data_IF_048816306143
#
_entry.id   IF_048816306143
#
_cell.length_a   1.000
_cell.length_b   1.000
_cell.length_c   1.000
_cell.angle_alpha   90.00
_cell.angle_beta   90.00
_cell.angle_gamma   90.00
#
_symmetry.space_group_name_H-M   'P 1'
#
loop_
_entity.id
_entity.type
_entity.pdbx_description
1 polymer ?
#
# COMPACT_ATOMS: atom_id res chain seq x y z
N UNK A 1 -54.19 -8.86 37.02
CA UNK A 1 -54.49 -9.31 35.34
C UNK A 1 -53.49 -9.59 35.26
N UNK A 2 -52.80 -10.72 34.97
CA UNK A 2 -53.55 -12.13 34.68
C UNK A 2 -53.73 -11.89 33.11
N UNK A 3 -53.38 -12.76 32.31
CA UNK A 3 -53.04 -14.44 32.05
C UNK A 3 -51.69 -14.76 31.53
N UNK A 4 -51.67 -16.44 31.82
CA UNK A 4 -50.65 -17.08 31.01
C UNK A 4 -50.70 -18.05 30.40
N UNK A 5 -49.63 -19.18 29.79
CA UNK A 5 -49.93 -19.67 28.82
C UNK A 5 -50.43 -20.81 28.95
N UNK A 6 -50.73 -21.58 27.91
CA UNK A 6 -51.32 -22.36 27.10
C UNK A 6 -50.22 -23.80 27.46
N UNK A 7 -50.28 -24.46 28.05
CA UNK A 7 -49.75 -26.18 28.12
C UNK A 7 -50.49 -27.02 27.53
N UNK A 8 -50.32 -28.04 26.29
CA UNK A 8 -50.81 -29.36 26.45
C UNK A 8 -50.06 -30.74 26.21
N UNK A 9 -50.03 -31.58 26.77
CA UNK A 9 -49.19 -32.64 27.46
C UNK A 9 -49.65 -34.01 25.98
N UNK A 10 -48.92 -34.97 25.65
CA UNK A 10 -49.17 -36.23 26.22
C UNK A 10 -48.24 -36.67 26.33
N UNK A 11 -48.47 -37.94 26.54
CA UNK A 11 -47.14 -39.26 27.17
C UNK A 11 -47.17 -40.18 26.44
N UNK A 12 -46.28 -41.16 26.67
CA UNK A 12 -45.58 -42.58 25.20
C UNK A 12 -46.05 -43.73 25.44
N UNK A 13 -45.66 -44.81 24.48
CA UNK A 13 -45.54 -46.29 25.29
C UNK A 13 -43.81 -46.45 25.06
N UNK A 14 -43.57 -47.40 25.99
CA UNK A 14 -42.60 -48.04 26.46
C UNK A 14 -42.03 -49.50 25.55
N UNK A 15 -41.01 -49.75 25.83
CA UNK A 15 -39.94 -51.46 25.84
C UNK A 15 -39.90 -52.38 24.08
N UNK A 16 -38.61 -52.74 24.06
CA UNK A 16 -39.00 -53.62 23.53
C UNK A 16 -37.13 -54.21 23.92
N UNK A 17 -36.72 -55.03 24.49
CA UNK A 17 -35.59 -55.96 24.40
C UNK A 17 -35.26 -56.70 23.70
N UNK A 18 -33.95 -57.29 22.94
CA UNK A 18 -33.37 -58.50 22.96
C UNK A 18 -31.88 -58.49 22.87
N UNK A 19 -31.87 -59.66 23.55
CA UNK A 19 -30.23 -59.85 24.20
C UNK A 19 -29.64 -60.96 22.40
N UNK A 20 -28.18 -60.42 22.29
CA UNK A 20 -27.41 -61.22 21.40
C UNK A 20 -26.08 -61.10 21.63
N UNK A 21 -24.99 -62.44 22.31
CA UNK A 21 -23.80 -61.89 22.31
C UNK A 21 -23.52 -63.04 21.43
N UNK A 22 -21.77 -62.75 21.34
CA UNK A 22 -21.01 -63.90 20.23
C UNK A 22 -20.94 -64.31 18.97
N UNK A 23 -20.21 -64.05 18.17
CA UNK A 23 -18.75 -65.30 18.11
C UNK A 23 -18.11 -64.19 16.96
N UNK A 24 -16.93 -65.41 17.16
CA UNK A 24 -15.30 -64.94 16.30
C UNK A 24 -15.24 -64.88 15.29
N UNK A 25 -14.32 -63.69 14.62
CA UNK A 25 -14.06 -64.18 13.06
C UNK A 25 -12.12 -65.17 13.12
N UNK A 26 -12.04 -65.39 12.46
CA UNK A 26 -11.07 -66.69 12.49
C UNK A 26 -11.15 -67.71 11.03
N UNK A 27 -10.71 -66.87 9.84
CA UNK A 27 -10.23 -67.65 8.60
C UNK A 27 -8.89 -66.58 8.25
N UNK A 28 -7.98 -68.07 7.99
CA UNK A 28 -7.00 -68.21 7.78
C UNK A 28 -6.64 -68.54 6.54
N UNK A 29 -6.03 -68.19 5.52
CA UNK A 29 -5.48 -68.26 3.99
C UNK A 29 -4.43 -67.06 3.82
N UNK A 30 -3.40 -67.48 3.80
CA UNK A 30 -1.95 -68.26 3.37
C UNK A 30 -1.98 -67.50 1.71
N UNK A 31 -0.95 -66.88 1.60
CA UNK A 31 0.21 -66.92 0.30
C UNK A 31 1.01 -66.29 0.44
N UNK A 32 2.13 -67.09 0.26
CA UNK A 32 3.83 -67.10 0.11
C UNK A 32 4.57 -66.12 0.04
N UNK A 33 5.69 -66.18 0.68
CA UNK A 33 6.91 -65.85 1.12
C UNK A 33 7.59 -65.85 0.03
N UNK A 34 8.40 -64.69 -0.06
CA UNK A 34 9.93 -64.70 -0.48
C UNK A 34 10.82 -64.27 -0.60
N UNK A 35 11.85 -64.39 0.59
CA UNK A 35 13.00 -63.21 0.88
C UNK A 35 14.25 -63.65 0.12
N UNK A 36 14.72 -62.78 -0.25
CA UNK A 36 16.16 -62.78 -1.21
C UNK A 36 17.59 -62.85 -0.13
N UNK A 37 18.52 -63.75 -0.41
CA UNK A 37 19.91 -63.88 0.10
C UNK A 37 20.54 -65.22 -0.53
N UNK A 38 21.70 -65.52 -0.23
CA UNK A 38 23.08 -64.19 -0.44
C UNK A 38 24.23 -64.20 -1.49
N UNK A 39 24.72 -63.55 -1.65
CA UNK A 39 26.39 -63.97 -2.54
C UNK A 39 27.11 -64.25 -1.63
N UNK A 40 28.07 -64.89 -1.77
CA UNK A 40 28.81 -65.16 -1.06
C UNK A 40 30.59 -65.58 -2.26
N UNK A 41 31.67 -64.70 -1.79
CA UNK A 41 32.94 -64.63 -2.05
C UNK A 41 33.96 -65.59 -1.66
N UNK A 42 34.50 -66.22 -2.76
CA UNK A 42 35.95 -66.87 -2.63
C UNK A 42 36.32 -67.13 -4.15
N UNK A 43 37.82 -67.23 -3.21
CA UNK A 43 38.93 -66.90 -4.48
C UNK A 43 39.15 -67.66 -5.23
N UNK A 44 40.20 -67.69 -6.21
CA UNK A 44 40.97 -68.70 -7.03
C UNK A 44 41.85 -68.81 -8.40
N UNK A 45 42.87 -67.86 -8.54
CA UNK A 45 43.80 -68.36 -9.91
C UNK A 45 43.87 -69.12 -10.90
N UNK A 46 44.61 -68.42 -12.17
CA UNK A 46 45.42 -68.78 -13.09
C UNK A 46 45.24 -69.49 -14.12
N UNK A 47 45.24 -68.67 -15.05
CA UNK A 47 45.35 -69.19 -16.44
C UNK A 47 45.33 -68.75 -17.83
N UNK A 48 46.99 -68.17 -18.15
CA UNK A 48 47.42 -68.13 -19.80
C UNK A 48 46.48 -67.33 -20.62
N UNK A 49 47.34 -65.82 -21.27
CA UNK A 49 47.87 -65.67 -22.59
C UNK A 49 46.72 -66.19 -23.36
N UNK A 50 46.20 -65.07 -24.59
CA UNK A 50 46.32 -65.04 -25.99
C UNK A 50 46.17 -63.29 -26.35
N UNK A 51 46.43 -62.71 -26.82
CA UNK A 51 46.11 -61.26 -27.55
C UNK A 51 45.26 -61.53 -28.44
N UNK A 52 44.31 -60.52 -28.97
CA UNK A 52 42.91 -60.12 -30.07
C UNK A 52 42.78 -58.60 -29.47
N UNK A 53 43.04 -58.23 -30.56
CA UNK A 53 42.62 -56.74 -31.05
C UNK A 53 41.45 -56.20 -30.02
N UNK A 54 41.90 -54.71 -29.60
CA UNK A 54 41.04 -53.90 -29.05
C UNK A 54 39.89 -53.47 -29.75
N UNK A 55 38.95 -53.60 -29.44
CA UNK A 55 37.72 -52.93 -30.00
C UNK A 55 37.46 -52.26 -28.39
N UNK A 56 36.95 -50.79 -28.40
CA UNK A 56 36.51 -49.97 -27.79
C UNK A 56 35.62 -49.96 -27.36
N UNK A 57 35.00 -50.76 -26.36
CA UNK A 57 33.57 -51.04 -25.74
C UNK A 57 33.23 -50.06 -25.32
N UNK A 58 32.83 -48.59 -26.18
CA UNK A 58 31.60 -47.77 -25.00
C UNK A 58 30.74 -48.08 -24.67
N UNK A 59 31.06 -48.53 -23.44
CA UNK A 59 29.72 -48.36 -22.51
C UNK A 59 29.48 -46.70 -22.27
N UNK A 60 28.69 -46.49 -22.78
CA UNK A 60 27.64 -45.19 -22.66
C UNK A 60 27.39 -45.48 -21.48
N UNK A 61 27.97 -45.03 -20.18
CA UNK A 61 27.46 -44.50 -19.03
C UNK A 61 26.41 -43.65 -19.42
N UNK A 62 24.94 -43.72 -19.07
CA UNK A 62 23.99 -42.92 -19.34
C UNK A 62 24.59 -41.94 -18.46
N UNK A 63 24.71 -40.92 -19.03
CA UNK A 63 24.90 -39.19 -18.65
C UNK A 63 23.68 -38.91 -18.36
N UNK A 64 23.61 -38.89 -17.18
CA UNK A 64 22.05 -38.21 -16.23
C UNK A 64 22.28 -36.51 -17.06
N UNK A 65 21.25 -36.68 -17.50
CA UNK A 65 20.91 -35.31 -18.71
C UNK A 65 21.33 -34.40 -17.51
N UNK A 66 22.49 -33.17 -17.35
CA UNK A 66 22.24 -32.34 -16.21
C UNK A 66 21.27 -31.02 -16.84
N UNK A 67 20.93 -31.30 -17.41
CA UNK A 67 19.70 -29.84 -18.50
C UNK A 67 18.41 -29.65 -17.64
N UNK A 68 18.00 -31.28 -17.20
CA UNK A 68 16.72 -31.27 -16.49
C UNK A 68 16.33 -30.43 -15.17
N UNK A 69 17.74 -30.77 -14.43
CA UNK A 69 17.69 -30.26 -13.10
C UNK A 69 17.58 -28.64 -12.59
N UNK A 70 18.22 -28.13 -13.96
CA UNK A 70 17.93 -26.57 -14.03
C UNK A 70 16.90 -26.02 -14.31
N UNK A 71 16.28 -26.56 -15.17
CA UNK A 71 15.56 -26.09 -15.98
C UNK A 71 13.83 -26.53 -14.95
N UNK A 72 13.85 -27.67 -14.28
CA UNK A 72 12.52 -27.86 -13.29
C UNK A 72 13.03 -26.91 -12.07
N UNK A 73 14.68 -27.26 -11.72
CA UNK A 73 14.10 -26.02 -10.39
C UNK A 73 14.02 -24.22 -11.06
N UNK A 74 13.92 -24.09 -12.09
CA UNK A 74 13.76 -22.50 -12.31
C UNK A 74 12.38 -22.64 -12.92
N UNK A 75 11.39 -23.71 -13.58
CA UNK A 75 10.08 -23.58 -13.49
C UNK A 75 9.53 -23.98 -12.31
N UNK A 76 10.12 -24.93 -11.31
CA UNK A 76 9.80 -24.08 -9.85
C UNK A 76 9.82 -23.61 -9.14
N UNK A 77 10.60 -22.48 -9.28
CA UNK A 77 11.33 -21.15 -9.21
C UNK A 77 10.18 -20.12 -9.71
N UNK A 78 9.82 -20.24 -10.97
CA UNK A 78 8.89 -19.89 -11.32
C UNK A 78 7.89 -20.11 -10.83
N UNK A 79 6.96 -21.04 -10.72
CA UNK A 79 5.44 -21.46 -10.01
C UNK A 79 5.98 -21.13 -8.73
N UNK A 80 6.65 -21.23 -7.72
CA UNK A 80 7.07 -20.50 -6.16
C UNK A 80 6.55 -18.74 -5.95
N UNK A 81 6.87 -18.01 -7.54
CA UNK A 81 6.85 -16.67 -7.87
C UNK A 81 5.73 -16.47 -8.21
N UNK A 82 4.40 -17.58 -8.80
CA UNK A 82 3.41 -17.07 -9.71
C UNK A 82 2.11 -16.79 -8.43
N UNK A 83 1.70 -15.26 -8.85
CA UNK A 83 0.46 -15.27 -7.45
C UNK A 83 -0.48 -15.06 -8.33
N UNK A 84 -2.01 -15.64 -7.73
CA UNK A 84 -3.33 -15.21 -8.18
C UNK A 84 -3.80 -14.03 -7.30
N UNK A 85 -4.07 -12.79 -8.04
CA UNK A 85 -3.73 -11.33 -7.53
C UNK A 85 -5.60 -11.05 -8.09
N UNK A 86 -6.55 -10.89 -7.23
CA UNK A 86 -7.58 -10.07 -7.45
C UNK A 86 -8.01 -8.58 -7.66
N UNK A 87 -8.16 -8.14 -8.47
CA UNK A 87 -8.38 -6.46 -8.25
C UNK A 87 -9.75 -6.14 -8.37
N UNK A 88 -10.29 -5.50 -6.89
CA UNK A 88 -11.34 -5.01 -6.67
C UNK A 88 -11.56 -3.20 -6.96
N UNK A 89 -12.36 -2.86 -7.86
CA UNK A 89 -12.42 -1.87 -8.31
C UNK A 89 -11.37 -2.34 -9.90
N UNK A 90 -11.96 -2.44 -11.37
CA UNK A 90 -11.16 -2.21 -12.37
C UNK A 90 -11.54 -1.21 -13.60
N UNK A 91 -11.19 -0.25 -12.57
CA UNK A 91 -11.56 1.35 -13.23
C UNK A 91 -9.66 1.62 -13.95
N UNK A 92 -9.73 2.64 -14.35
CA UNK A 92 -8.44 3.16 -14.99
C UNK A 92 -6.85 3.04 -14.07
N UNK A 93 -6.96 3.07 -12.87
CA UNK A 93 -5.87 2.47 -12.34
C UNK A 93 -6.19 1.14 -11.76
N UNK A 94 -6.80 0.26 -11.58
CA UNK A 94 -6.85 -1.22 -11.37
C UNK A 94 -6.68 -2.37 -13.00
N UNK A 95 -6.77 -1.41 -13.63
CA UNK A 95 -6.43 -1.41 -15.15
C UNK A 95 -4.87 -1.76 -15.66
N UNK A 96 -4.74 -0.43 -15.19
CA UNK A 96 -3.40 -0.02 -15.25
C UNK A 96 -2.20 -1.01 -14.76
N UNK A 97 -2.87 -1.48 -13.15
CA UNK A 97 -1.80 -2.25 -12.65
C UNK A 97 -2.22 -3.86 -12.80
N UNK A 98 -3.37 -4.40 -13.76
CA UNK A 98 -3.65 -5.69 -14.36
C UNK A 98 -2.54 -5.81 -15.74
N UNK A 99 -2.69 -4.75 -16.60
CA UNK A 99 -1.86 -4.93 -17.73
C UNK A 99 -0.34 -5.57 -17.26
N UNK A 100 -0.14 -4.94 -16.12
CA UNK A 100 1.47 -5.04 -15.69
C UNK A 100 1.62 -6.78 -15.34
N UNK A 101 0.95 -6.56 -14.17
CA UNK A 101 0.46 -8.04 -13.38
C UNK A 101 0.33 -9.38 -14.60
N UNK A 102 -0.27 -8.83 -15.27
CA UNK A 102 -0.50 -10.06 -16.19
C UNK A 102 0.68 -10.28 -17.36
N UNK A 103 1.73 -8.83 -17.52
CA UNK A 103 2.60 -9.09 -18.19
C UNK A 103 4.28 -9.60 -17.78
N UNK A 104 3.94 -9.58 -16.49
CA UNK A 104 4.66 -10.08 -15.35
C UNK A 104 4.63 -11.74 -14.87
N UNK A 105 3.26 -12.36 -15.98
CA UNK A 105 2.76 -13.87 -15.38
C UNK A 105 1.83 -14.25 -14.43
N UNK A 106 1.36 -13.44 -13.36
CA UNK A 106 0.21 -13.57 -12.80
C UNK A 106 -0.98 -13.76 -12.95
N UNK A 107 -2.16 -14.60 -12.38
CA UNK A 107 -3.11 -14.65 -12.28
C UNK A 107 -3.67 -13.77 -12.03
N UNK A 108 -4.49 -12.98 -13.06
CA UNK A 108 -5.41 -12.03 -12.24
C UNK A 108 -6.85 -12.31 -12.45
N UNK A 109 -7.67 -11.44 -11.49
CA UNK A 109 -8.81 -11.52 -11.36
C UNK A 109 -9.01 -10.11 -11.17
N UNK A 110 -10.37 -9.96 -10.99
CA UNK A 110 -11.30 -8.54 -10.97
C UNK A 110 -12.78 -8.52 -10.91
N UNK A 111 -12.96 -8.01 -10.11
CA UNK A 111 -14.37 -7.67 -10.01
C UNK A 111 -14.39 -6.16 -10.00
N UNK A 112 -16.07 -6.02 -10.00
CA UNK A 112 -15.96 -3.90 -10.20
C UNK A 112 -17.65 -3.84 -10.13
N UNK A 113 -17.84 -2.67 -9.68
CA UNK A 113 -19.13 -2.19 -10.10
C UNK A 113 -19.72 -1.80 -11.56
N UNK A 114 -18.94 -1.72 -12.40
CA UNK A 114 -19.00 -1.54 -13.52
C UNK A 114 -18.73 -2.22 -14.50
N UNK A 115 -19.64 -3.04 -15.37
CA UNK A 115 -19.03 -4.04 -16.23
C UNK A 115 -17.78 -4.37 -17.51
N UNK A 116 -17.01 -4.64 -16.57
CA UNK A 116 -15.58 -4.46 -17.84
C UNK A 116 -15.43 -5.49 -18.52
N UNK A 117 -16.10 -6.66 -18.85
CA UNK A 117 -15.91 -7.78 -19.13
C UNK A 117 -14.73 -8.05 -20.55
N UNK A 118 -15.27 -6.46 -21.29
CA UNK A 118 -14.43 -6.59 -22.14
C UNK A 118 -12.97 -6.40 -22.30
N UNK A 119 -12.87 -5.34 -21.42
CA UNK A 119 -11.37 -4.58 -21.16
C UNK A 119 -10.81 -5.79 -20.63
N UNK A 120 -11.18 -6.70 -19.74
CA UNK A 120 -10.45 -7.68 -19.15
C UNK A 120 -10.24 -8.81 -19.76
N UNK A 121 -11.10 -9.21 -20.51
CA UNK A 121 -10.87 -10.41 -21.88
C UNK A 121 -9.63 -9.42 -22.63
N UNK A 122 -9.51 -8.30 -23.28
CA UNK A 122 -8.29 -7.73 -24.22
C UNK A 122 -6.87 -7.62 -23.27
N UNK A 123 -7.16 -7.27 -21.74
CA UNK A 123 -5.63 -7.44 -20.91
C UNK A 123 -5.56 -8.81 -20.35
N UNK A 124 -6.66 -10.16 -20.67
CA UNK A 124 -6.25 -11.50 -20.10
C UNK A 124 -6.56 -11.98 -19.14
N UNK A 125 -7.48 -10.61 -18.40
CA UNK A 125 -8.15 -11.09 -16.69
C UNK A 125 -9.19 -11.46 -16.77
N UNK A 126 -9.39 -12.93 -15.86
CA UNK A 126 -10.99 -13.21 -15.22
C UNK A 126 -11.88 -12.61 -14.95
N UNK A 127 -12.89 -11.83 -15.56
CA UNK A 127 -13.54 -10.75 -14.81
C UNK A 127 -14.85 -11.14 -14.24
N UNK A 128 -15.06 -11.25 -12.87
CA UNK A 128 -16.62 -11.39 -12.69
C UNK A 128 -17.43 -10.41 -12.04
N UNK A 129 -19.03 -10.56 -12.59
CA UNK A 129 -19.77 -9.16 -12.03
C UNK A 129 -20.15 -9.92 -10.84
N UNK A 130 -20.53 -11.05 -10.08
CA UNK A 130 -20.58 -11.45 -8.35
C UNK A 130 -19.28 -11.36 -7.52
N UNK A 131 -19.77 -10.49 -6.80
CA UNK A 131 -17.87 -10.60 -5.59
C UNK A 131 -17.62 -11.81 -5.04
N UNK A 132 -19.01 -12.57 -4.99
CA UNK A 132 -18.70 -13.36 -4.47
C UNK A 132 -18.24 -15.03 -4.95
N UNK A 133 -18.77 -14.70 -6.52
CA UNK A 133 -17.95 -15.63 -7.07
C UNK A 133 -16.49 -15.63 -7.60
N UNK A 134 -16.49 -13.94 -7.31
CA UNK A 134 -14.73 -13.71 -7.25
C UNK A 134 -13.98 -14.48 -6.37
N UNK A 135 -14.63 -14.26 -4.72
CA UNK A 135 -14.00 -14.49 -3.56
C UNK A 135 -13.94 -16.06 -3.32
N UNK A 136 -14.25 -16.76 -4.36
CA UNK A 136 -14.69 -18.66 -4.22
C UNK A 136 -13.03 -18.69 -5.57
N UNK A 137 -12.83 -18.25 -6.12
CA UNK A 137 -11.68 -18.21 -7.22
C UNK A 137 -10.44 -18.04 -5.54
N UNK A 138 -10.48 -17.75 -4.62
CA UNK A 138 -9.49 -17.50 -3.62
C UNK A 138 -8.60 -16.80 -3.79
N UNK A 139 -8.10 -15.80 -3.86
CA UNK A 139 -6.76 -14.80 -4.80
C UNK A 139 -5.86 -14.94 -3.44
N UNK A 140 -4.39 -15.07 -3.51
CA UNK A 140 -3.67 -14.60 -2.45
C UNK A 140 -3.23 -13.71 -2.11
N UNK A 141 -3.56 -12.37 -3.14
CA UNK A 141 -3.83 -10.76 -2.95
C UNK A 141 -5.11 -10.10 -3.26
N UNK A 142 -5.42 -9.45 -2.60
CA UNK A 142 -6.83 -8.95 -2.89
C UNK A 142 -6.27 -7.12 -3.27
N UNK A 143 -6.02 -6.57 -4.00
CA UNK A 143 -6.28 -5.05 -3.98
C UNK A 143 -7.15 -4.20 -4.62
N UNK A 144 -7.48 -3.58 -3.48
CA UNK A 144 -8.15 -2.64 -3.26
C UNK A 144 -8.30 -1.21 -4.07
N UNK A 145 -8.39 -1.26 -5.76
CA UNK A 145 -8.21 -0.12 -6.44
C UNK A 145 -9.26 0.34 -6.61
N UNK A 146 -10.49 0.75 -5.56
CA UNK A 146 -11.53 1.72 -6.05
C UNK A 146 -11.42 2.87 -5.74
N UNK A 147 -12.04 4.41 -5.54
CA UNK A 147 -11.97 5.06 -4.97
C UNK A 147 -12.30 5.52 -3.46
N UNK A 148 -11.09 6.31 -2.93
CA UNK A 148 -10.91 6.88 -1.94
C UNK A 148 -12.49 6.90 -0.89
N UNK A 149 -13.38 8.06 -1.36
CA UNK A 149 -14.62 7.99 -1.14
C UNK A 149 -15.67 6.74 -0.68
N UNK A 150 -15.09 5.96 -1.66
CA UNK A 150 -16.15 4.29 -1.94
C UNK A 150 -15.75 2.85 -1.23
N UNK A 151 -14.10 3.04 -0.15
CA UNK A 151 -13.50 2.12 0.06
C UNK A 151 -14.46 1.73 1.41
N UNK A 152 -14.98 2.33 2.00
CA UNK A 152 -15.77 1.23 3.37
C UNK A 152 -16.86 0.83 2.70
N UNK A 153 -17.99 1.41 1.75
CA UNK A 153 -18.53 0.30 1.53
C UNK A 153 -18.13 -1.00 0.31
N UNK A 154 -17.29 -0.67 -0.55
CA UNK A 154 -16.39 -1.54 -1.23
C UNK A 154 -16.24 -2.99 -0.05
N UNK A 155 -15.68 -2.60 0.99
CA UNK A 155 -14.87 -3.54 1.74
C UNK A 155 -16.27 -4.11 2.51
N UNK A 156 -17.22 -3.52 2.83
CA UNK A 156 -18.37 -3.57 3.89
C UNK A 156 -19.59 -4.86 3.37
N UNK A 157 -19.26 -4.47 1.61
CA UNK A 157 -19.93 -5.17 0.81
C UNK A 157 -19.47 -6.80 0.13
N UNK A 158 -17.73 -7.08 0.56
CA UNK A 158 -16.86 -7.91 0.11
C UNK A 158 -17.09 -8.83 0.93
N UNK A 159 -17.65 -10.16 0.07
CA UNK A 159 -18.22 -11.58 0.95
C UNK A 159 -16.79 -12.40 1.41
N UNK A 160 -15.70 -11.42 3.00
CA UNK A 160 -14.85 -11.81 3.12
C UNK A 160 -14.56 -13.09 3.56
N UNK A 161 -15.87 -13.55 3.85
CA UNK A 161 -15.82 -15.27 4.72
C UNK A 161 -15.15 -16.08 3.64
N UNK A 162 -15.67 -15.61 2.15
CA UNK A 162 -15.42 -16.67 1.42
C UNK A 162 -14.11 -16.82 0.36
N UNK A 163 -13.17 -15.64 1.37
CA UNK A 163 -11.81 -15.98 0.92
C UNK A 163 -10.78 -16.60 2.08
N UNK A 164 -10.32 -16.82 2.04
CA UNK A 164 -9.17 -17.42 2.76
C UNK A 164 -8.84 -16.35 3.69
N UNK A 165 -8.20 -16.84 5.04
CA UNK A 165 -8.37 -16.49 6.43
C UNK A 165 -6.99 -15.79 6.73
N UNK A 166 -5.74 -16.20 5.31
CA UNK A 166 -4.46 -15.89 5.12
C UNK A 166 -4.16 -14.84 3.98
N UNK A 167 -5.52 -13.97 3.33
CA UNK A 167 -5.18 -13.62 2.18
C UNK A 167 -4.69 -12.30 2.63
N UNK A 168 -4.23 -11.98 1.93
CA UNK A 168 -3.32 -10.59 1.87
C UNK A 168 -4.14 -9.40 0.96
N UNK A 169 -5.11 -8.84 1.97
CA UNK A 169 -5.53 -7.46 1.41
C UNK A 169 -4.67 -6.15 1.22
N UNK A 170 -4.80 -5.41 0.40
CA UNK A 170 -3.72 -4.53 -0.52
C UNK A 170 -4.60 -3.38 -0.74
N UNK A 171 -4.29 -2.09 -0.14
CA UNK A 171 -4.97 -0.89 -0.96
C UNK A 171 -3.84 -0.25 -1.42
N UNK A 172 -4.19 0.45 -2.73
CA UNK A 172 -3.76 1.43 -3.58
C UNK A 172 -3.97 2.71 -3.45
N UNK A 173 -4.59 3.25 -2.62
CA UNK A 173 -5.32 4.64 -2.69
C UNK A 173 -4.41 5.76 -2.62
N UNK A 174 -4.86 7.13 -2.50
CA UNK A 174 -3.70 7.76 -2.56
C UNK A 174 -3.39 8.61 -1.20
N UNK A 175 -4.14 7.98 -0.28
CA UNK A 175 -4.50 8.13 1.32
C UNK A 175 -3.94 7.16 2.04
N UNK A 176 -3.24 7.15 3.09
CA UNK A 176 -2.90 6.06 4.07
C UNK A 176 -3.28 5.57 5.14
N UNK A 177 -3.59 6.77 5.93
CA UNK A 177 -3.97 6.73 7.23
C UNK A 177 -5.37 6.18 7.29
N UNK A 178 -6.28 6.60 6.96
CA UNK A 178 -7.76 6.18 6.42
C UNK A 178 -7.90 4.43 5.59
N UNK A 179 -7.49 4.21 5.20
CA UNK A 179 -7.49 3.10 4.69
C UNK A 179 -6.77 2.10 5.67
N UNK A 180 -5.63 2.44 6.12
CA UNK A 180 -5.33 1.59 7.35
C UNK A 180 -6.19 1.30 8.76
N UNK A 181 -6.83 2.65 9.02
CA UNK A 181 -7.68 2.59 9.90
C UNK A 181 -8.86 1.36 9.76
N UNK A 182 -9.39 2.25 8.37
CA UNK A 182 -10.65 1.39 8.27
C UNK A 182 -10.40 -0.31 7.76
N UNK A 183 -9.17 -1.40 7.56
CA UNK A 183 -9.31 -1.80 6.82
C UNK A 183 -8.62 -3.04 8.25
N UNK A 184 -8.47 -2.30 9.39
CA UNK A 184 -7.92 -3.10 10.70
C UNK A 184 -9.06 -2.86 11.15
N UNK A 185 -10.30 -2.17 11.57
CA UNK A 185 -11.48 -2.17 11.89
C UNK A 185 -12.11 -3.04 11.19
N UNK A 186 -12.77 -3.60 9.69
CA UNK A 186 -13.36 -4.42 9.22
C UNK A 186 -12.78 -5.70 8.85
N UNK A 187 -11.72 -5.71 8.69
CA UNK A 187 -11.08 -7.53 7.95
C UNK A 187 -10.98 -8.01 9.53
N UNK A 188 -11.51 -9.59 9.68
CA UNK A 188 -11.22 -10.55 10.25
C UNK A 188 -9.41 -10.23 10.76
N UNK A 189 -8.95 -10.40 12.07
CA UNK A 189 -7.82 -10.32 12.02
C UNK A 189 -6.49 -11.45 11.65
N UNK A 190 -6.90 -12.41 11.58
CA UNK A 190 -6.19 -13.36 10.60
C UNK A 190 -5.93 -12.92 9.46
N UNK A 191 -6.20 -12.07 8.51
CA UNK A 191 -5.66 -11.33 7.29
C UNK A 191 -4.93 -10.54 7.32
N UNK A 192 -4.34 -10.77 6.42
CA UNK A 192 -2.65 -10.07 6.43
C UNK A 192 -3.09 -8.17 5.43
N UNK A 193 -2.73 -7.42 6.00
CA UNK A 193 -3.09 -5.98 5.22
C UNK A 193 -1.36 -5.05 5.43
N UNK A 194 -1.54 -5.03 4.06
CA UNK A 194 -0.66 -3.93 3.25
C UNK A 194 -1.38 -3.11 2.63
N UNK A 195 -0.67 -1.78 3.31
CA UNK A 195 -1.06 -0.39 2.89
C UNK A 195 -0.09 -0.07 1.99
N UNK A 196 -0.47 0.55 0.32
CA UNK A 196 0.54 1.16 -0.46
C UNK A 196 -0.34 1.92 -1.39
N UNK A 197 1.11 2.67 -1.78
CA UNK A 197 0.58 3.51 -3.04
C UNK A 197 1.65 3.94 -4.17
N UNK A 198 1.56 3.48 -5.36
CA UNK A 198 2.15 3.68 -6.74
C UNK A 198 2.02 5.36 -6.87
N UNK A 199 3.10 5.90 -6.40
CA UNK A 199 2.92 7.51 -6.74
C UNK A 199 3.21 8.08 -8.00
N UNK A 200 2.35 6.93 -8.74
CA UNK A 200 2.13 7.37 -10.39
C UNK A 200 0.74 6.92 -10.45
N UNK A 201 0.55 6.97 -12.23
CA UNK A 201 -0.99 7.00 -12.81
C UNK A 201 -0.54 6.44 -13.81
N UNK A 202 -1.73 5.81 -14.61
CA UNK A 202 -1.73 5.71 -15.91
C UNK A 202 -0.54 6.60 -16.84
N UNK A 203 -0.72 7.91 -16.75
CA UNK A 203 -0.16 9.07 -17.16
C UNK A 203 1.29 9.41 -16.79
N UNK A 204 1.84 9.01 -15.94
CA UNK A 204 3.00 9.41 -15.28
C UNK A 204 4.02 7.54 -15.80
N UNK A 205 3.27 6.97 -15.29
CA UNK A 205 3.48 5.40 -15.43
C UNK A 205 3.50 4.69 -16.71
N UNK A 206 2.83 5.75 -17.86
CA UNK A 206 2.71 4.59 -19.44
C UNK A 206 3.86 3.72 -19.98
N UNK A 207 5.02 4.58 -19.86
CA UNK A 207 6.46 4.35 -20.44
C UNK A 207 6.84 2.39 -19.55
N UNK A 208 7.76 2.78 -18.59
CA UNK A 208 8.43 2.62 -17.42
C UNK A 208 7.52 3.41 -16.27
N UNK A 209 8.19 1.72 -15.24
CA UNK A 209 7.77 1.80 -13.77
C UNK A 209 9.10 1.97 -13.03
N UNK A 210 10.73 2.19 -14.09
CA UNK A 210 11.60 2.72 -14.22
C UNK A 210 12.30 3.97 -12.87
N UNK A 211 12.49 4.04 -11.73
CA UNK A 211 12.47 4.82 -10.89
C UNK A 211 11.21 5.91 -9.85
N UNK A 212 10.31 5.55 -10.82
CA UNK A 212 8.72 5.90 -9.67
C UNK A 212 9.13 5.59 -8.20
N UNK A 213 8.25 5.82 -7.60
CA UNK A 213 8.27 5.77 -6.22
C UNK A 213 6.93 4.80 -5.62
N UNK A 214 7.41 3.75 -5.50
CA UNK A 214 6.27 2.65 -4.69
C UNK A 214 6.28 2.85 -3.19
N UNK A 215 5.43 3.25 -2.59
CA UNK A 215 5.46 3.22 -0.99
C UNK A 215 4.77 1.95 -0.60
N UNK A 216 5.11 1.86 0.57
CA UNK A 216 4.05 0.28 1.45
C UNK A 216 4.61 0.56 2.87
N UNK A 217 3.39 0.13 3.65
CA UNK A 217 3.60 -0.22 4.94
C UNK A 217 2.99 -1.22 5.32
N UNK A 218 3.55 -2.37 6.18
CA UNK A 218 3.18 -3.58 6.33
C UNK A 218 2.60 -3.33 7.68
N UNK A 219 1.32 -3.06 7.55
CA UNK A 219 0.46 -2.86 8.66
C UNK A 219 -0.02 -4.32 9.44
N UNK A 220 -0.59 -4.86 9.19
CA UNK A 220 -0.85 -6.31 9.43
C UNK A 220 -0.21 -7.50 9.47
N UNK A 221 0.94 -8.31 9.44
CA UNK A 221 1.26 -9.36 9.08
C UNK A 221 1.30 -10.65 10.00
N UNK A 222 0.57 -11.52 9.92
CA UNK A 222 0.55 -12.42 10.63
C UNK A 222 2.22 -13.57 10.69
N UNK A 223 1.96 -14.63 11.15
CA UNK A 223 3.30 -15.33 11.90
C UNK A 223 2.80 -16.36 10.33
N UNK A 224 4.09 -16.68 10.04
CA UNK A 224 4.58 -17.97 8.95
C UNK A 224 5.17 -17.93 7.50
N UNK A 225 5.85 -18.54 7.28
CA UNK A 225 6.71 -18.32 6.10
C UNK A 225 6.04 -18.04 4.75
N UNK A 226 4.83 -19.12 4.87
CA UNK A 226 4.10 -18.61 3.62
C UNK A 226 3.78 -17.38 3.31
N UNK A 227 3.22 -16.57 4.44
CA UNK A 227 2.19 -15.51 4.26
C UNK A 227 3.82 -14.36 4.07
N UNK A 228 5.08 -14.63 4.58
CA UNK A 228 6.03 -13.41 4.35
C UNK A 228 6.43 -13.80 2.72
N UNK A 229 6.30 -14.51 2.43
CA UNK A 229 7.03 -15.06 1.12
C UNK A 229 6.04 -15.11 -0.31
N UNK A 230 4.47 -14.81 0.05
CA UNK A 230 3.39 -13.83 -0.42
C UNK A 230 3.83 -12.37 -0.66
N UNK A 231 3.89 -11.55 0.52
CA UNK A 231 3.86 -10.34 0.52
C UNK A 231 5.47 -9.87 0.18
N UNK A 232 6.52 -10.88 0.06
CA UNK A 232 7.91 -10.38 -0.90
C UNK A 232 7.22 -10.85 -2.00
N UNK A 233 6.90 -11.84 -2.33
CA UNK A 233 6.25 -11.76 -3.94
C UNK A 233 5.76 -10.38 -4.42
N UNK A 234 5.03 -9.99 -3.78
CA UNK A 234 3.59 -8.88 -4.50
C UNK A 234 4.76 -7.47 -4.33
N UNK A 235 5.48 -7.22 -3.29
CA UNK A 235 6.68 -6.39 -3.49
C UNK A 235 8.23 -5.77 -4.27
N UNK A 236 8.27 -7.79 -4.20
CA UNK A 236 9.11 -7.69 -5.22
C UNK A 236 9.07 -7.52 -6.93
N UNK A 237 7.61 -7.56 -7.14
CA UNK A 237 7.01 -7.78 -8.68
C UNK A 237 7.32 -6.00 -8.42
N UNK A 238 6.73 -5.06 -7.98
CA UNK A 238 7.26 -3.75 -8.07
C UNK A 238 8.53 -3.49 -8.28
N UNK A 239 9.45 -4.00 -7.21
CA UNK A 239 10.91 -3.48 -7.55
C UNK A 239 10.89 -4.07 -8.94
N UNK A 240 10.71 -5.46 -9.73
CA UNK A 240 11.52 -6.21 -10.66
C UNK A 240 10.55 -4.96 -11.80
N UNK A 241 9.68 -4.05 -11.67
CA UNK A 241 9.17 -3.37 -12.46
C UNK A 241 10.45 -1.74 -12.57
N UNK A 242 11.15 -2.26 -12.02
CA UNK A 242 12.46 -0.68 -11.46
C UNK A 242 11.85 0.11 -10.21
N UNK A 243 10.98 -0.22 -9.76
CA UNK A 243 10.15 0.94 -8.69
C UNK A 243 11.33 1.28 -7.68
N UNK A 244 11.22 2.68 -7.53
CA UNK A 244 11.88 2.77 -6.41
C UNK A 244 11.22 2.59 -5.05
N UNK A 245 11.50 1.08 -4.25
CA UNK A 245 10.84 1.10 -2.89
C UNK A 245 10.79 1.76 -1.72
N UNK A 246 9.84 2.23 -1.01
CA UNK A 246 10.16 3.27 -0.23
C UNK A 246 9.21 2.45 1.26
N UNK A 247 9.77 2.05 2.04
CA UNK A 247 9.03 1.51 3.68
C UNK A 247 8.76 2.87 4.57
N UNK A 248 7.46 2.64 4.64
CA UNK A 248 7.00 4.42 5.24
C UNK A 248 6.02 3.99 6.15
N UNK A 249 5.35 4.63 7.40
CA UNK A 249 4.85 4.59 8.05
C UNK A 249 2.84 5.24 7.23
N UNK A 250 2.22 4.64 6.96
CA UNK A 250 0.56 5.88 6.95
C UNK A 250 0.84 7.10 6.96
N UNK A 251 1.39 7.18 8.65
CA UNK A 251 0.88 8.64 9.17
C UNK A 251 1.95 9.31 8.18
N UNK A 252 3.32 8.78 8.40
CA UNK A 252 4.27 9.71 7.64
C UNK A 252 4.30 9.91 6.30
N UNK A 253 3.31 9.04 5.56
CA UNK A 253 3.04 9.01 4.20
C UNK A 253 1.81 10.07 4.00
N UNK A 254 0.80 10.33 4.78
CA UNK A 254 0.05 11.06 4.10
C UNK A 254 0.32 12.91 4.91
N UNK A 255 1.34 12.83 5.90
CA UNK A 255 1.96 13.88 6.35
C UNK A 255 2.92 14.40 5.46
N UNK A 256 3.52 13.73 4.27
CA UNK A 256 4.08 14.64 3.43
C UNK A 256 3.50 14.53 1.90
N UNK A 257 2.59 13.92 1.72
CA UNK A 257 2.09 13.75 0.59
C UNK A 257 0.43 14.85 0.43
N UNK A 258 0.35 15.73 1.62
CA UNK A 258 -0.80 16.66 2.20
C UNK A 258 0.59 17.91 1.84
N UNK A 259 1.53 17.99 1.75
CA UNK A 259 2.77 19.31 1.16
C UNK A 259 3.40 18.85 -0.06
N UNK A 260 2.83 17.55 -1.03
CA UNK A 260 3.51 17.45 -2.08
C UNK A 260 2.39 17.43 -3.32
N UNK A 261 1.57 15.98 -2.95
CA UNK A 261 0.92 15.49 -3.88
C UNK A 261 -1.01 16.36 -3.96
N UNK A 262 -1.36 16.57 -2.25
CA UNK A 262 -2.35 17.50 -2.47
C UNK A 262 -2.37 19.02 -3.05
N UNK A 263 -0.97 19.10 -2.57
CA UNK A 263 -0.61 21.40 -3.44
C UNK A 263 -0.37 20.64 -4.70
N UNK A 264 0.07 19.95 -5.09
CA UNK A 264 0.00 19.78 -6.79
C UNK A 264 -1.08 19.73 -7.47
N UNK A 265 -1.99 19.05 -6.94
CA UNK A 265 -3.53 18.69 -7.22
C UNK A 265 -3.88 20.01 -7.41
N UNK A 266 -4.19 20.73 -5.81
CA UNK A 266 -4.90 22.26 -5.50
C UNK A 266 -4.56 23.59 -6.81
N UNK A 267 -3.24 23.45 -7.02
CA UNK A 267 -2.13 24.28 -7.54
C UNK A 267 -2.96 23.77 -9.12
N UNK A 268 -2.74 22.48 -9.49
CA UNK A 268 -3.21 22.13 -11.50
C UNK A 268 -4.62 22.24 -11.74
N UNK A 269 -5.72 22.18 -10.68
CA UNK A 269 -6.98 22.53 -10.29
C UNK A 269 -7.50 24.12 -10.48
N UNK A 270 -6.61 24.90 -9.49
CA UNK A 270 -6.35 26.19 -9.95
C UNK A 270 -6.06 26.50 -11.28
N UNK A 271 -5.14 26.14 -11.60
CA UNK A 271 -4.81 26.58 -12.76
C UNK A 271 -5.79 25.76 -13.83
N UNK A 272 -6.46 24.67 -13.64
CA UNK A 272 -7.51 24.49 -14.72
C UNK A 272 -8.73 25.42 -14.73
N UNK A 273 -9.51 25.78 -13.25
CA UNK A 273 -10.19 27.28 -13.58
C UNK A 273 -9.71 28.44 -14.29
N UNK A 274 -9.05 28.62 -14.00
CA UNK A 274 -7.91 29.46 -14.91
C UNK A 274 -8.40 29.75 -16.16
N UNK A 275 -8.44 28.25 -17.10
CA UNK A 275 -8.79 28.07 -18.30
C UNK A 275 -7.26 28.48 -19.00
N UNK A 276 -6.51 28.06 -18.94
CA UNK A 276 -5.21 28.31 -18.98
C UNK A 276 -5.14 27.78 -20.76
N UNK A 277 -4.66 28.30 -21.54
CA UNK A 277 -4.26 28.27 -23.02
C UNK A 277 -3.09 28.12 -23.41
N UNK A 278 -2.46 27.64 -24.24
CA UNK A 278 -1.55 27.88 -25.09
C UNK A 278 -0.99 29.00 -25.87
N UNK A 279 0.05 29.44 -25.93
CA UNK A 279 0.35 30.74 -26.40
C UNK A 279 1.47 30.44 -27.69
N UNK A 280 1.35 31.24 -28.35
CA UNK A 280 2.76 31.46 -29.89
C UNK A 280 4.37 32.30 -28.67
N UNK A 281 3.98 32.68 -27.55
CA UNK A 281 5.04 32.87 -26.92
C UNK A 281 5.28 32.35 -25.39
N UNK A 282 4.72 30.96 -25.55
CA UNK A 282 5.08 29.80 -24.13
C UNK A 282 6.18 29.69 -23.50
N UNK A 283 6.51 30.11 -22.60
CA UNK A 283 7.81 29.48 -22.27
C UNK A 283 7.88 28.35 -21.56
N UNK A 284 9.50 27.88 -21.41
CA UNK A 284 9.15 26.35 -20.98
C UNK A 284 8.59 26.29 -19.58
N UNK A 285 8.49 27.41 -18.46
CA UNK A 285 7.89 27.33 -17.54
C UNK A 285 5.96 26.73 -17.33
N UNK A 286 5.43 27.79 -18.28
CA UNK A 286 4.38 27.54 -18.74
C UNK A 286 3.82 26.58 -19.00
N UNK A 287 4.59 25.85 -20.20
CA UNK A 287 4.62 24.06 -20.61
C UNK A 287 4.15 23.68 -19.89
N UNK A 288 5.00 23.65 -18.95
CA UNK A 288 5.06 22.83 -17.37
C UNK A 288 4.05 23.15 -16.60
N UNK A 289 3.44 24.32 -16.15
CA UNK A 289 2.14 24.83 -15.98
C UNK A 289 0.77 23.47 -16.48
N UNK A 290 0.88 23.76 -18.07
CA UNK A 290 -0.25 23.43 -19.08
C UNK A 290 0.12 21.83 -18.97
N UNK A 291 1.25 21.25 -18.83
CA UNK A 291 1.28 19.70 -18.27
C UNK A 291 0.42 19.65 -16.98
N UNK A 292 0.92 20.36 -16.18
CA UNK A 292 0.43 19.89 -14.60
C UNK A 292 -0.94 20.10 -14.62
N UNK A 293 -1.72 20.87 -14.92
CA UNK A 293 -3.56 21.25 -15.86
C UNK A 293 -3.79 19.61 -16.39
N UNK A 294 -2.92 19.59 -17.66
CA UNK A 294 -3.48 18.12 -17.93
C UNK A 294 -3.49 16.82 -16.89
N UNK A 295 -2.31 16.52 -16.08
CA UNK A 295 -2.20 15.67 -15.53
C UNK A 295 -3.41 15.55 -14.25
N UNK A 296 -3.41 16.79 -13.84
CA UNK A 296 -4.27 16.73 -12.50
C UNK A 296 -5.64 16.95 -12.73
N UNK A 297 -6.38 17.55 -14.15
CA UNK A 297 -7.84 17.15 -14.81
C UNK A 297 -8.10 16.15 -15.10
N UNK A 298 -6.90 14.94 -15.66
CA UNK A 298 -7.45 13.86 -15.98
C UNK A 298 -7.69 12.68 -15.30
N UNK A 299 -7.32 13.41 -13.81
CA UNK A 299 -8.29 12.62 -12.50
C UNK A 299 -9.24 13.34 -12.28
N UNK A 300 -9.97 12.19 -11.83
CA UNK A 300 -11.52 12.91 -11.37
C UNK A 300 -11.66 13.98 -9.97
N UNK A 301 -13.03 14.41 -10.17
CA UNK A 301 -12.77 14.99 -9.22
C UNK A 301 -12.99 14.59 -7.63
N UNK A 302 -13.91 13.19 -7.32
CA UNK A 302 -13.66 12.50 -6.65
C UNK A 302 -12.55 12.01 -5.62
N UNK A 303 -11.50 11.63 -6.36
CA UNK A 303 -9.92 11.41 -5.72
C UNK A 303 -9.29 12.84 -5.60
N UNK A 304 -9.38 13.85 -5.92
CA UNK A 304 -8.84 14.70 -5.45
C UNK A 304 -9.81 15.77 -3.74
N UNK A 305 -10.98 15.32 -3.96
CA UNK A 305 -11.79 15.49 -2.88
C UNK A 305 -12.03 14.43 -1.96
N UNK A 306 -11.30 13.48 -1.95
CA UNK A 306 -10.68 12.30 -1.45
C UNK A 306 -9.46 12.45 -0.76
N UNK A 307 -8.19 13.17 -1.22
CA UNK A 307 -7.32 13.62 -1.11
C UNK A 307 -6.89 14.70 0.37
N UNK A 308 -8.46 15.41 0.18
CA UNK A 308 -8.77 16.39 1.04
C UNK A 308 -9.45 15.86 2.30
N UNK A 309 -10.54 15.51 2.40
CA UNK A 309 -11.52 14.65 2.98
C UNK A 309 -10.47 13.83 4.07
N UNK A 310 -10.04 13.05 3.51
CA UNK A 310 -8.80 11.97 3.82
C UNK A 310 -7.70 11.74 5.06
N UNK A 311 -7.18 13.22 4.49
CA UNK A 311 -6.22 13.75 5.14
C UNK A 311 -5.93 14.71 5.82
N UNK A 312 -6.16 14.67 7.26
CA UNK A 312 -5.99 15.55 8.24
C UNK A 312 -4.97 17.00 8.20
N UNK A 313 -4.23 16.59 7.41
CA UNK A 313 -2.84 17.57 6.99
C UNK A 313 -3.19 18.61 6.08
N UNK A 314 -4.37 18.15 4.94
CA UNK A 314 -4.47 19.27 3.72
C UNK A 314 -4.91 20.61 4.05
N UNK A 315 -5.88 20.44 5.04
CA UNK A 315 -5.95 22.07 5.42
C UNK A 315 -4.92 23.02 6.02
N UNK A 316 -4.15 22.41 6.79
CA UNK A 316 -3.22 23.05 7.31
C UNK A 316 -2.51 23.52 5.81
N UNK A 317 -1.84 22.52 4.73
CA UNK A 317 -1.36 22.82 3.82
C UNK A 317 -2.15 23.71 2.78
N UNK A 318 -3.53 23.74 2.47
CA UNK A 318 -4.15 24.84 2.25
C UNK A 318 -4.29 25.85 2.38
N UNK A 319 -4.59 26.06 3.78
CA UNK A 319 -4.04 27.91 4.21
C UNK A 319 -2.58 28.46 4.24
N UNK A 320 -1.71 27.33 4.37
CA UNK A 320 -0.51 27.66 3.80
C UNK A 320 -0.22 28.18 2.91
N UNK A 321 -0.94 27.12 1.28
CA UNK A 321 -1.09 27.57 0.02
C UNK A 321 -1.32 29.09 -0.17
N UNK A 322 -2.63 29.35 0.46
CA UNK A 322 -3.21 30.68 0.85
C UNK A 322 -2.92 31.58 1.23
N UNK A 323 -1.98 31.48 2.47
CA UNK A 323 -1.06 32.38 3.03
C UNK A 323 0.20 33.23 2.36
N UNK A 324 0.56 31.82 1.54
CA UNK A 324 1.79 32.10 0.29
C UNK A 324 1.28 33.06 -0.41
N UNK A 325 0.28 32.87 -1.21
CA UNK A 325 -0.45 33.38 -2.35
C UNK A 325 -0.81 34.95 -2.48
N UNK A 326 -0.90 35.14 -0.95
CA UNK A 326 -1.43 36.71 -0.42
C UNK A 326 -0.10 37.28 0.27
N UNK A 327 0.94 36.36 0.49
CA UNK A 327 2.28 37.10 0.79
C UNK A 327 2.49 37.56 -0.47
N UNK A 328 3.02 36.95 -1.82
CA UNK A 328 3.39 37.48 -2.85
C UNK A 328 2.60 38.63 -3.60
N UNK A 329 0.81 38.48 -3.68
CA UNK A 329 0.19 39.70 -3.93
C UNK A 329 0.58 40.75 -3.26
N UNK A 330 0.86 40.55 -1.88
CA UNK A 330 1.07 42.15 -0.98
C UNK A 330 2.51 42.57 -1.30
N UNK A 331 3.77 41.52 -2.18
CA UNK A 331 5.34 42.29 -2.08
C UNK A 331 4.95 43.25 -3.13
N UNK A 332 3.84 42.76 -4.74
CA UNK A 332 3.81 43.38 -5.21
C UNK A 332 2.85 44.63 -5.27
N UNK A 333 2.05 44.74 -4.33
CA UNK A 333 0.82 46.19 -4.03
C UNK A 333 1.78 46.62 -3.52
N UNK A 334 2.70 46.36 -2.54
CA UNK A 334 3.64 47.55 -1.94
C UNK A 334 4.75 47.84 -2.29
N UNK A 335 5.04 47.43 -3.42
CA UNK A 335 6.50 47.82 -4.24
C UNK A 335 5.38 48.98 -4.82
N UNK A 336 4.39 48.64 -5.54
CA UNK A 336 3.91 49.42 -6.84
C UNK A 336 3.17 50.44 -5.67
N UNK A 337 2.59 50.74 -4.82
CA UNK A 337 2.46 51.85 -3.70
C UNK A 337 3.42 52.97 -3.73
N UNK A 338 4.30 52.16 -3.39
CA UNK A 338 6.12 52.95 -3.19
C UNK A 338 5.93 53.66 -4.22
N UNK A 339 5.88 53.29 -5.31
CA UNK A 339 6.66 53.75 -6.64
C UNK A 339 5.15 55.17 -6.96
N UNK A 340 4.32 54.61 -7.02
CA UNK A 340 2.76 55.83 -7.05
C UNK A 340 3.28 56.92 -6.44
N UNK A 341 3.47 56.89 -4.70
CA UNK A 341 3.72 57.63 -4.16
C UNK A 341 5.05 58.66 -4.42
N UNK A 342 6.26 57.84 -4.44
CA UNK A 342 7.01 58.56 -5.05
C UNK A 342 7.12 59.70 -6.45
N UNK A 343 6.19 59.19 -7.46
CA UNK A 343 6.01 60.26 -8.34
C UNK A 343 4.77 60.95 -8.64
N UNK A 344 3.85 60.55 -7.26
CA UNK A 344 2.71 61.71 -6.92
C UNK A 344 3.47 63.26 -6.14
N UNK A 345 4.55 62.48 -4.76
CA UNK A 345 5.42 63.72 -3.92
C UNK A 345 6.29 64.54 -4.82
N UNK A 346 6.48 64.10 -6.26
CA UNK A 346 7.33 64.96 -7.00
C UNK A 346 6.92 65.70 -7.98
N UNK A 347 6.01 66.25 -7.68
CA UNK A 347 5.17 67.11 -8.81
C UNK A 347 6.43 68.28 -9.41
N UNK A 348 7.37 68.06 -10.55
CA UNK A 348 8.23 68.84 -11.13
C UNK A 348 9.61 68.27 -11.98
N UNK A 349 9.50 66.58 -12.22
CA UNK A 349 10.38 66.04 -13.36
C UNK A 349 9.90 65.32 -15.19
N UNK A 350 8.61 66.49 -15.59
CA UNK A 350 8.30 65.94 -16.96
C UNK A 350 9.86 66.77 -17.73
N UNK A 351 10.71 65.63 -17.37
CA UNK A 351 12.03 65.66 -18.91
C UNK A 351 13.24 65.04 -18.11
N UNK A 352 12.91 63.91 -18.98
CA UNK A 352 14.09 63.24 -19.45
C UNK A 352 15.16 62.58 -17.59
N UNK A 353 14.51 61.65 -17.54
CA UNK A 353 15.54 60.75 -16.25
C UNK A 353 15.22 59.37 -16.35
N UNK A 354 15.83 58.45 -16.66
CA UNK A 354 16.40 56.74 -16.26
C UNK A 354 15.25 56.33 -15.05
N UNK A 355 15.06 55.52 -15.68
CA UNK A 355 14.41 53.94 -14.48
C UNK A 355 15.52 54.19 -13.44
N UNK A 356 14.59 54.09 -12.23
CA UNK A 356 15.58 53.91 -10.46
C UNK A 356 16.03 52.74 -10.43
N UNK A 357 17.17 52.41 -10.21
CA UNK A 357 17.59 51.38 -10.02
C UNK A 357 16.91 50.34 -8.91
N UNK A 358 16.78 49.17 -9.45
CA UNK A 358 15.79 47.93 -8.19
C UNK A 358 16.59 48.15 -7.06
N UNK A 359 15.67 47.98 -6.22
CA UNK A 359 16.35 47.81 -4.70
C UNK A 359 16.85 46.70 -4.59
N UNK A 360 17.91 46.48 -4.10
CA UNK A 360 18.77 45.02 -4.03
C UNK A 360 17.82 44.44 -2.62
N UNK A 361 17.13 43.25 -3.28
CA UNK A 361 16.88 42.28 -1.58
C UNK A 361 18.31 42.02 -0.75
N UNK A 362 17.09 42.37 0.88
CA UNK A 362 18.37 41.52 1.75
C UNK A 362 18.72 39.94 1.50
N UNK A 363 19.68 39.70 0.95
CA UNK A 363 19.97 37.89 1.00
C UNK A 363 19.52 37.39 2.61
N UNK A 364 18.83 36.79 2.62
CA UNK A 364 18.61 36.18 3.82
C UNK A 364 19.02 35.00 3.48
N UNK A 365 20.30 34.10 3.16
CA UNK A 365 20.64 32.54 3.35
C UNK A 365 20.58 32.06 4.87
N UNK A 366 19.64 31.06 4.89
CA UNK A 366 19.73 30.42 6.30
C UNK A 366 21.06 29.67 6.38
N UNK A 367 21.98 30.20 7.14
CA UNK A 367 22.56 28.54 7.57
C UNK A 367 23.04 28.69 8.98
N UNK A 368 23.04 28.24 9.72
CA UNK A 368 23.63 27.74 10.94
C UNK A 368 24.17 28.06 11.93
N UNK A 369 23.53 28.23 12.73
CA UNK A 369 23.89 28.61 14.62
C UNK A 369 24.56 27.52 14.61
N UNK A 370 26.13 27.55 14.60
CA UNK A 370 26.82 27.20 15.49
C UNK A 370 26.98 25.97 16.45
N UNK A 371 27.63 24.80 16.39
CA UNK A 371 28.95 24.02 16.56
C UNK A 371 29.81 25.08 16.85
N UNK A 372 30.72 25.25 18.16
CA UNK A 372 31.94 25.64 18.52
C UNK A 372 32.70 24.43 19.72
N UNK A 373 33.53 24.47 19.69
CA UNK A 373 34.65 25.20 19.58
C UNK A 373 36.01 24.16 19.46
N UNK A 374 37.02 23.97 18.27
CA UNK A 374 37.94 23.76 18.79
C UNK A 374 39.02 24.33 17.82
N UNK A 375 40.73 24.75 17.71
CA UNK A 375 41.59 24.24 18.25
C UNK A 375 42.17 25.85 19.00
N UNK A 376 43.36 25.81 19.69
CA UNK A 376 44.49 25.10 19.69
C UNK A 376 45.49 24.68 21.27
N UNK A 377 45.58 24.07 21.48
CA UNK A 377 46.95 23.51 22.33
C UNK A 377 47.56 23.97 23.34
N UNK A 378 47.54 23.50 24.34
CA UNK A 378 48.89 22.47 25.10
C UNK A 378 49.42 21.62 26.47
N UNK A 379 49.64 20.70 26.30
CA UNK A 379 50.41 20.13 27.44
C UNK A 379 49.65 19.38 28.40
N UNK A 380 50.57 18.13 28.53
CA UNK A 380 50.33 17.58 29.80
C UNK A 380 48.83 15.97 30.30
N UNK A 381 49.62 15.02 30.20
CA UNK A 381 49.18 13.77 31.10
C UNK A 381 47.99 13.28 31.23
N UNK A 382 48.17 12.29 30.70
CA UNK A 382 47.05 10.46 31.20
C UNK A 382 47.85 9.94 32.76
N UNK A 383 47.35 9.26 33.38
CA UNK A 383 46.01 8.63 33.24
C UNK A 383 45.03 8.22 33.90
N UNK A 384 43.54 7.78 34.29
CA UNK A 384 43.23 6.39 34.82
C UNK A 384 41.86 6.30 35.47
N UNK A 385 40.95 5.55 34.73
CA UNK A 385 40.27 4.52 34.97
C UNK A 385 38.59 5.29 35.85
N UNK A 386 37.73 4.46 36.08
CA UNK A 386 36.79 4.03 36.75
C UNK A 386 35.45 4.52 36.43
N UNK A 387 34.40 3.53 36.06
CA UNK A 387 32.77 3.26 36.40
C UNK A 387 32.91 2.91 37.31
N UNK A 388 32.01 2.80 38.01
CA UNK A 388 30.45 2.77 37.77
C UNK A 388 29.38 3.81 39.20
N UNK A 389 27.93 3.44 38.99
CA UNK A 389 26.82 3.05 40.27
C UNK A 389 26.20 3.80 40.86
N UNK A 390 25.40 4.40 40.96
CA UNK A 390 24.47 4.09 42.26
C UNK A 390 22.84 4.67 42.17
N UNK A 391 21.66 3.92 41.74
CA UNK A 391 20.60 4.62 42.22
C UNK A 391 20.91 3.33 43.85
N UNK A 392 19.96 3.63 44.55
CA UNK A 392 18.48 3.70 44.48
C UNK A 392 17.69 4.99 45.94
N UNK A 393 16.78 4.75 45.49
CA UNK A 393 14.98 4.43 46.35
C UNK A 393 13.53 5.09 46.48
N UNK A 394 12.90 4.19 45.95
CA UNK A 394 11.86 4.97 46.68
C UNK A 394 10.91 5.84 46.92
N UNK A 395 9.95 5.94 47.10
CA UNK A 395 8.87 5.95 48.02
C UNK A 395 7.44 6.58 47.50
N UNK A 396 6.29 6.09 47.28
CA UNK A 396 5.07 6.14 47.57
C UNK A 396 4.33 5.56 48.48
N UNK A 397 3.48 5.70 49.13
CA UNK A 397 2.41 6.48 48.20
C UNK A 397 1.41 7.58 49.66
N UNK A 398 0.50 8.22 49.09
CA UNK A 398 -0.55 8.52 50.22
C UNK A 398 -1.70 9.10 49.39
N UNK A 399 -2.62 8.70 49.79
CA UNK A 399 -4.58 9.26 49.16
C UNK A 399 -4.78 10.19 49.59
N UNK A 400 -5.31 10.66 48.44
CA UNK A 400 -6.44 11.98 49.60
C UNK A 400 -7.66 12.70 48.56
N UNK A 401 -8.81 12.66 48.73
CA UNK A 401 -9.97 12.91 47.86
C UNK A 401 -10.52 14.15 48.00
N UNK A 402 -11.56 14.63 47.37
CA UNK A 402 -12.40 15.33 47.34
C UNK A 402 -12.37 16.83 47.01
N UNK A 403 -13.10 17.47 46.11
CA UNK A 403 -13.42 19.01 46.18
C UNK A 403 -13.77 19.23 44.66
N UNK A 404 -15.02 19.43 43.91
CA UNK A 404 -16.26 20.00 43.48
C UNK A 404 -16.00 21.52 43.14
N UNK A 405 -16.34 21.68 41.93
CA UNK A 405 -16.72 22.82 41.60
C UNK A 405 -17.65 22.84 40.22
N UNK A 406 -18.41 23.73 39.79
CA UNK A 406 -19.57 23.55 39.26
C UNK A 406 -19.06 24.25 37.59
N UNK A 407 -20.23 24.03 36.59
CA UNK A 407 -20.65 24.58 35.78
C UNK A 407 -21.28 26.13 35.66
N UNK A 408 -21.02 27.01 34.64
CA UNK A 408 -22.50 27.19 34.34
C UNK A 408 -22.61 27.09 32.42
N UNK A 409 -23.97 26.82 32.19
CA UNK A 409 -24.58 26.07 30.83
C UNK A 409 -24.53 27.78 30.36
N UNK A 410 -24.39 28.15 29.29
CA UNK A 410 -25.29 28.82 28.33
C UNK A 410 -25.27 28.10 27.09
N UNK A 411 -26.47 28.57 27.01
CA UNK A 411 -27.99 28.02 26.03
C UNK A 411 -27.78 29.15 24.48
N UNK A 412 -28.04 28.85 23.41
CA UNK A 412 -28.14 29.42 22.22
C UNK A 412 -28.79 28.24 21.19
N UNK A 413 -30.31 28.45 21.22
CA UNK A 413 -30.87 28.69 20.25
C UNK A 413 -30.73 27.85 18.88
N UNK A 414 -31.47 27.21 18.23
CA UNK A 414 -31.42 26.51 16.93
C UNK A 414 -32.95 27.48 16.44
N UNK A 415 -32.79 27.78 15.02
CA UNK A 415 -34.01 28.78 14.33
C UNK A 415 -34.43 27.22 13.37
N UNK A 416 -35.25 27.23 13.03
CA UNK A 416 -36.01 26.71 12.03
C UNK A 416 -35.85 27.21 10.75
N UNK A 417 -35.42 26.42 9.65
CA UNK A 417 -35.79 27.17 8.26
C UNK A 417 -36.75 26.02 7.65
N UNK A 418 -37.97 26.83 6.85
CA UNK A 418 -39.43 26.69 6.73
C UNK A 418 -39.18 25.86 5.12
N UNK A 419 -39.90 24.53 4.85
CA UNK A 419 -40.10 24.65 3.49
C UNK A 419 -41.13 25.45 3.15
N UNK A 420 -40.79 26.04 1.73
CA UNK A 420 -41.46 26.40 0.64
C UNK A 420 -41.23 25.08 -0.63
N UNK A 421 -43.07 24.63 -1.17
CA UNK A 421 -42.58 23.41 -2.09
C UNK A 421 -43.26 24.72 -3.08
N UNK A 422 -43.12 25.19 -4.12
CA UNK A 422 -44.23 25.69 -5.34
C UNK A 422 -42.93 25.91 -6.80
N UNK A 423 -44.28 25.06 -7.61
CA UNK A 423 -43.68 25.23 -8.89
C UNK A 423 -42.49 24.11 -9.83
#
# INVERSE_FOLDING_TARGET
MAYGPIVRTSKPPQTGSTVGHFCSHSFQRQLSSLRPSPYLCRSGLAGRFSAARGSLQINALDAAMPFDFESRATSRMKESKQLTVGIVGFGTFGQFLAKRLVQAGHKVLATSRTNYQSEAKEIGVSFFRDADDFCEEHPDVVILACAILALEKVVGTLPLQRLRRSTLMVDVLSVKQFPKQLLLSLLPPEMDVLCTHPMFGPDSGKGSWGGLNFMYDKVRIGPGSRRQARIDCFLQFFAEQGCRMVDMSCEEHDRLAAGTQFITHTVGRVLGEMSLQPTSIDTKGFEALLRLVDNTNNDSFDLYYGLFMYNQNATEELARLEAAFDSVKRQLFTRLHALLRQQLLTPGMLSGAQLPPVPELPSTSPNSLHSSSTEQAQSTENPSAAAPSREPKSQQPAVGSNGKHEQPAHSAQSMPVKLSQDA
#
